data_IF_891864155566
#
_entry.id   IF_891864155566
#
_cell.length_a   1.000
_cell.length_b   1.000
_cell.length_c   1.000
_cell.angle_alpha   90.00
_cell.angle_beta   90.00
_cell.angle_gamma   90.00
#
_symmetry.space_group_name_H-M   'P 1'
#
loop_
_entity.id
_entity.type
_entity.pdbx_description
1 polymer ?
#
# COMPACT_ATOMS: atom_id res chain seq x y z
N UNK A 1 5.73 -17.87 -2.90
CA UNK A 1 4.99 -17.34 -3.94
C UNK A 1 5.77 -16.75 -4.94
N UNK A 2 6.23 -16.61 -6.44
CA UNK A 2 7.40 -16.16 -6.89
C UNK A 2 6.25 -15.44 -7.65
N UNK A 3 7.22 -13.73 -7.86
CA UNK A 3 7.06 -12.34 -8.32
C UNK A 3 8.04 -12.33 -9.54
N UNK A 4 7.13 -11.78 -10.86
CA UNK A 4 7.79 -11.51 -12.04
C UNK A 4 7.29 -9.99 -12.43
N UNK A 5 8.23 -9.40 -13.10
CA UNK A 5 8.32 -8.38 -13.98
C UNK A 5 6.94 -8.46 -14.73
N UNK A 6 6.07 -7.27 -15.20
CA UNK A 6 5.13 -7.08 -16.26
C UNK A 6 6.05 -7.26 -17.47
N UNK A 7 7.10 -7.14 -17.89
CA UNK A 7 7.45 -6.65 -19.16
C UNK A 7 8.84 -8.04 -18.94
N UNK A 8 9.11 -8.90 -18.00
CA UNK A 8 9.67 -9.90 -17.90
C UNK A 8 9.53 -10.83 -16.86
N UNK A 9 8.96 -12.00 -17.62
CA UNK A 9 8.05 -12.90 -17.03
C UNK A 9 9.36 -14.29 -17.03
N UNK A 10 10.72 -14.39 -16.93
CA UNK A 10 11.56 -15.14 -17.13
C UNK A 10 12.08 -15.11 -15.42
N UNK A 11 12.46 -14.08 -15.22
CA UNK A 11 13.01 -14.07 -13.95
C UNK A 11 11.97 -13.44 -12.76
N UNK A 12 12.03 -15.03 -12.02
CA UNK A 12 11.39 -15.21 -10.68
C UNK A 12 12.09 -14.40 -9.50
N UNK A 13 11.31 -13.65 -8.65
CA UNK A 13 12.03 -13.11 -7.60
C UNK A 13 11.16 -13.30 -6.16
N UNK A 14 11.45 -13.33 -5.22
CA UNK A 14 10.73 -13.34 -3.71
C UNK A 14 9.69 -11.89 -3.37
N UNK A 15 8.94 -11.99 -2.43
CA UNK A 15 8.03 -10.54 -2.55
C UNK A 15 8.80 -9.84 -1.37
N UNK A 16 9.96 -10.14 -0.48
CA UNK A 16 10.44 -9.21 -0.21
C UNK A 16 11.64 -8.68 -1.53
N UNK A 17 12.11 -9.26 -2.07
CA UNK A 17 12.47 -8.30 -3.40
C UNK A 17 11.84 -7.65 -4.16
N UNK A 18 10.89 -8.21 -4.35
CA UNK A 18 9.96 -7.31 -5.27
C UNK A 18 9.38 -5.70 -4.48
N UNK A 19 9.18 -5.70 -3.19
CA UNK A 19 8.80 -4.95 -2.13
C UNK A 19 9.81 -4.15 -2.06
N UNK A 20 11.20 -4.24 -1.73
CA UNK A 20 12.79 -3.73 -1.54
C UNK A 20 12.98 -2.77 -2.75
N UNK A 21 12.39 -3.63 -3.62
CA UNK A 21 12.85 -2.73 -5.34
C UNK A 21 11.56 -1.31 -5.95
N UNK A 22 10.56 -2.17 -5.56
CA UNK A 22 9.34 -0.94 -5.82
C UNK A 22 9.20 -1.61 -7.56
N UNK A 23 10.28 -1.50 -8.20
CA UNK A 23 10.07 -1.43 -9.92
C UNK A 23 11.20 -2.29 -10.54
N UNK A 24 10.79 -2.79 -10.97
CA UNK A 24 11.65 -3.50 -11.96
C UNK A 24 12.93 -3.35 -12.56
N UNK A 25 14.45 -3.82 -13.09
CA UNK A 25 15.55 -3.34 -13.32
C UNK A 25 15.04 -2.68 -15.13
N UNK A 26 14.20 -3.66 -15.82
CA UNK A 26 13.65 -3.04 -16.80
C UNK A 26 12.31 -2.34 -17.03
N UNK A 27 11.91 -1.88 -15.68
CA UNK A 27 11.24 -0.51 -15.80
C UNK A 27 9.24 -1.21 -15.48
N UNK A 28 9.73 -2.52 -15.76
CA UNK A 28 7.66 -3.46 -15.60
C UNK A 28 7.61 -2.99 -13.99
N UNK A 29 6.50 -3.16 -13.73
CA UNK A 29 5.76 -3.66 -12.48
C UNK A 29 5.93 -5.07 -11.37
N UNK A 30 6.47 -4.95 -10.37
CA UNK A 30 6.62 -6.35 -9.89
C UNK A 30 4.97 -7.14 -9.73
N UNK A 31 4.35 -8.25 -9.95
CA UNK A 31 3.23 -8.58 -9.72
C UNK A 31 3.51 -10.51 -9.50
N UNK A 32 2.87 -10.71 -8.86
CA UNK A 32 2.94 -12.46 -8.25
C UNK A 32 2.39 -13.08 -9.81
N UNK A 33 2.89 -14.49 -9.26
CA UNK A 33 2.83 -15.32 -11.03
C UNK A 33 1.43 -15.87 -11.14
N UNK A 34 0.56 -15.95 -9.78
CA UNK A 34 -1.10 -16.56 -9.50
C UNK A 34 -1.24 -15.59 -8.29
N UNK A 35 -2.63 -15.37 -8.69
CA UNK A 35 -3.35 -15.02 -7.69
C UNK A 35 -3.94 -16.03 -6.59
N UNK A 36 -3.75 -16.21 -5.22
CA UNK A 36 -4.05 -17.29 -4.42
C UNK A 36 -5.64 -17.38 -3.88
N UNK A 37 -6.61 -18.84 -4.20
CA UNK A 37 -7.64 -18.94 -3.98
C UNK A 37 -8.05 -18.86 -2.33
N UNK A 38 -9.23 -18.13 -1.57
CA UNK A 38 -9.62 -18.12 -0.20
C UNK A 38 -9.97 -19.52 -0.20
N UNK A 39 -9.62 -20.04 0.61
CA UNK A 39 -10.34 -22.02 1.33
C UNK A 39 -11.32 -21.22 2.04
N UNK A 40 -12.46 -22.23 2.13
CA UNK A 40 -13.15 -22.35 3.26
C UNK A 40 -12.72 -22.64 4.78
N UNK A 41 -11.39 -22.34 5.00
CA UNK A 41 -10.88 -22.33 6.32
C UNK A 41 -10.53 -20.89 6.39
N UNK A 42 -10.14 -20.38 5.29
CA UNK A 42 -9.67 -18.85 4.89
C UNK A 42 -10.85 -18.34 5.86
N UNK A 43 -11.88 -18.74 4.91
CA UNK A 43 -13.44 -17.77 5.06
C UNK A 43 -13.85 -17.69 6.44
N UNK A 44 -13.66 -18.95 6.97
CA UNK A 44 -13.91 -19.30 8.65
C UNK A 44 -13.23 -18.64 9.72
N UNK A 45 -12.00 -18.43 9.14
CA UNK A 45 -10.79 -17.64 9.68
C UNK A 45 -11.37 -16.07 10.00
N UNK A 46 -11.40 -15.51 8.43
CA UNK A 46 -11.66 -14.71 7.96
C UNK A 46 -12.69 -13.97 8.85
N UNK A 47 -13.99 -14.46 9.27
CA UNK A 47 -15.45 -14.15 9.99
C UNK A 47 -14.91 -14.12 11.70
N UNK A 48 -14.18 -14.39 12.00
CA UNK A 48 -13.74 -14.43 13.19
C UNK A 48 -12.92 -13.61 13.91
N UNK A 49 -12.13 -13.18 12.54
CA UNK A 49 -11.40 -12.35 12.62
C UNK A 49 -11.40 -10.60 13.09
N UNK A 50 -10.57 -10.07 13.49
CA UNK A 50 -11.35 -8.27 13.35
C UNK A 50 -10.09 -7.75 12.01
N UNK A 51 -9.79 -6.68 11.81
CA UNK A 51 -9.60 -5.99 10.72
C UNK A 51 -7.98 -6.80 10.44
N UNK A 52 -6.97 -6.46 11.37
CA UNK A 52 -5.67 -7.00 11.73
C UNK A 52 -5.50 -7.83 11.30
N UNK A 53 -5.81 -9.13 11.88
CA UNK A 53 -6.13 -10.44 12.01
C UNK A 53 -6.34 -11.17 10.14
N UNK A 54 -7.10 -10.46 9.79
CA UNK A 54 -7.49 -10.41 8.31
C UNK A 54 -6.66 -10.15 7.37
N UNK A 55 -6.66 -8.80 7.85
CA UNK A 55 -5.03 -8.23 6.87
C UNK A 55 -3.74 -8.93 6.86
N UNK A 56 -3.46 -9.79 7.90
CA UNK A 56 -2.51 -10.50 7.97
C UNK A 56 -2.68 -11.96 7.18
N UNK A 57 -3.91 -12.27 7.69
CA UNK A 57 -4.32 -13.59 6.74
C UNK A 57 -3.79 -13.77 5.19
N UNK A 58 -4.34 -12.24 4.98
CA UNK A 58 -4.56 -11.73 3.12
C UNK A 58 -3.17 -11.44 2.53
N UNK A 59 -2.33 -11.05 3.45
CA UNK A 59 -1.07 -10.71 2.96
C UNK A 59 -0.25 -11.78 3.02
N UNK A 60 0.01 -12.60 3.95
CA UNK A 60 0.28 -14.46 4.00
C UNK A 60 0.38 -14.92 2.42
N UNK A 61 -0.91 -14.67 2.26
CA UNK A 61 -0.93 -15.57 0.88
C UNK A 61 -0.36 -15.66 0.12
N UNK A 62 -0.11 -13.95 -0.05
CA UNK A 62 0.72 -13.33 -1.49
C UNK A 62 2.45 -13.31 -0.73
N UNK A 63 2.47 -12.93 0.98
CA UNK A 63 3.90 -12.49 0.78
C UNK A 63 4.41 -14.18 1.79
N UNK A 64 5.02 -15.01 0.84
CA UNK A 64 5.15 -16.43 1.26
C UNK A 64 6.20 -16.44 2.36
N UNK A 65 7.13 -15.50 1.56
CA UNK A 65 8.67 -14.96 2.30
C UNK A 65 8.53 -14.17 4.21
N UNK A 66 7.55 -14.05 3.99
CA UNK A 66 7.16 -13.63 5.37
C UNK A 66 7.03 -14.18 6.23
N UNK A 67 6.66 -14.60 7.64
CA UNK A 67 6.18 -15.65 9.09
C UNK A 67 4.60 -14.78 8.88
N UNK A 68 3.53 -15.45 9.66
CA UNK A 68 2.36 -15.49 10.35
C UNK A 68 2.78 -14.70 11.57
N UNK A 69 3.52 -14.82 12.30
CA UNK A 69 3.71 -13.96 13.56
C UNK A 69 4.39 -11.84 12.79
N UNK A 70 5.15 -12.46 12.03
CA UNK A 70 6.00 -11.07 11.27
C UNK A 70 4.79 -9.99 10.66
N UNK A 71 3.64 -10.57 9.94
CA UNK A 71 2.68 -10.03 9.37
C UNK A 71 1.49 -10.05 10.47
N UNK A 72 1.29 -9.89 11.39
CA UNK A 72 0.59 -9.82 12.71
C UNK A 72 0.83 -9.02 13.27
N UNK A 73 2.39 -8.93 13.71
CA UNK A 73 3.02 -7.76 14.26
C UNK A 73 2.68 -6.70 13.33
N UNK A 74 3.34 -6.59 12.07
CA UNK A 74 3.00 -5.73 10.84
C UNK A 74 1.73 -4.87 11.13
N UNK A 75 0.86 -5.61 10.65
CA UNK A 75 -0.92 -5.45 10.99
C UNK A 75 -1.07 -4.62 12.49
N UNK A 76 -0.65 -5.50 13.59
CA UNK A 76 -0.99 -4.83 15.08
C UNK A 76 -0.38 -3.24 14.93
N UNK A 77 0.71 -3.27 14.47
CA UNK A 77 1.57 -1.65 14.23
C UNK A 77 0.61 -0.90 13.52
N UNK A 78 0.71 -1.15 12.23
CA UNK A 78 0.18 -0.68 11.09
C UNK A 78 -0.86 0.65 11.28
N UNK A 79 -2.27 -0.77 12.00
CA UNK A 79 -3.89 -0.33 12.19
C UNK A 79 -4.02 -0.72 14.04
N UNK A 80 -3.11 0.62 14.44
CA UNK A 80 -2.76 0.28 15.75
C UNK A 80 -4.61 1.56 15.91
N UNK A 81 -4.83 1.11 16.59
CA UNK A 81 -6.09 1.80 17.79
C UNK A 81 -6.21 3.61 17.94
N UNK A 82 -4.78 3.38 18.38
CA UNK A 82 -4.79 4.95 18.22
C UNK A 82 -4.22 5.83 16.75
N UNK A 83 -3.86 5.14 16.19
CA UNK A 83 -4.36 5.52 14.88
C UNK A 83 -5.23 5.68 13.69
N UNK A 84 -6.16 4.89 13.92
CA UNK A 84 -7.40 5.04 13.07
C UNK A 84 -8.47 5.37 13.98
N UNK A 85 -8.22 5.56 15.51
CA UNK A 85 -9.34 6.41 16.01
C UNK A 85 -10.71 4.78 16.71
N UNK A 86 -10.04 3.65 16.66
CA UNK A 86 -10.58 2.67 16.96
C UNK A 86 -10.10 1.15 16.52
N UNK A 87 -11.05 0.42 17.45
CA UNK A 87 -10.62 -0.77 16.74
C UNK A 87 -11.38 -1.24 15.12
N UNK A 88 -12.51 0.07 14.98
CA UNK A 88 -13.26 -0.32 13.40
C UNK A 88 -12.10 0.38 12.40
N UNK A 89 -11.28 -0.81 12.12
CA UNK A 89 -9.99 0.32 11.30
C UNK A 89 -10.52 1.04 9.47
N UNK A 90 -11.61 0.33 9.13
CA UNK A 90 -12.42 0.25 7.91
C UNK A 90 -13.70 0.15 7.94
N UNK A 91 -14.74 0.50 8.83
CA UNK A 91 -15.84 0.68 8.89
C UNK A 91 -17.00 0.50 7.90
N UNK A 92 -17.79 -0.80 7.51
CA UNK A 92 -18.63 -0.70 6.40
C UNK A 92 -20.25 0.24 7.30
N UNK A 93 -20.76 1.75 6.59
CA UNK A 93 -21.87 2.19 6.74
C UNK A 93 -23.05 1.75 6.08
N UNK A 94 -24.10 1.50 6.42
CA UNK A 94 -25.34 1.00 5.62
C UNK A 94 -25.95 2.93 5.27
N UNK A 95 -25.76 3.31 4.18
CA UNK A 95 -26.38 4.36 3.29
C UNK A 95 -27.97 4.09 2.90
N UNK A 96 -28.41 3.58 2.40
CA UNK A 96 -29.63 3.29 2.25
C UNK A 96 -30.01 1.73 1.69
N UNK A 97 -31.00 1.15 1.67
CA UNK A 97 -31.45 -0.22 1.10
C UNK A 97 -30.68 -0.84 -0.22
N UNK A 98 -29.66 -1.96 -0.20
CA UNK A 98 -28.78 -2.25 -1.20
C UNK A 98 -27.60 -0.98 -1.36
N UNK A 99 -27.68 -0.67 -0.57
CA UNK A 99 -26.29 0.97 -0.68
C UNK A 99 -25.72 0.75 0.96
N UNK A 100 -24.06 0.29 0.78
CA UNK A 100 -23.26 0.44 1.64
C UNK A 100 -22.10 1.42 1.61
N UNK A 101 -21.18 2.11 2.42
CA UNK A 101 -20.55 2.74 2.23
C UNK A 101 -18.86 2.39 3.37
N UNK A 102 -17.84 1.89 2.00
CA UNK A 102 -16.57 1.27 3.08
C UNK A 102 -15.77 2.61 3.38
N UNK A 103 -15.28 2.72 4.80
CA UNK A 103 -15.04 4.41 4.94
C UNK A 103 -13.54 3.98 5.41
N UNK A 104 -12.73 4.55 4.43
CA UNK A 104 -11.45 4.10 4.66
C UNK A 104 -10.60 5.86 5.11
N UNK A 105 -10.86 6.64 5.30
CA UNK A 105 -10.80 7.83 6.25
C UNK A 105 -10.17 8.17 7.39
N UNK A 106 -10.65 6.75 8.02
CA UNK A 106 -10.42 6.63 9.65
C UNK A 106 -8.69 6.76 10.64
N UNK A 107 -7.76 6.57 8.56
CA UNK A 107 -6.47 6.18 9.26
C UNK A 107 -6.03 8.20 9.71
N UNK A 108 -4.60 8.29 9.56
CA UNK A 108 -3.79 9.61 10.56
C UNK A 108 -3.71 10.66 9.38
N UNK A 109 -4.13 10.64 8.31
CA UNK A 109 -4.14 11.45 7.39
C UNK A 109 -5.56 11.73 6.41
N UNK A 110 -6.58 11.12 6.93
CA UNK A 110 -7.82 11.18 6.64
C UNK A 110 -7.96 10.60 5.09
N UNK A 111 -7.07 9.79 4.79
CA UNK A 111 -7.18 9.30 2.99
C UNK A 111 -7.32 7.41 3.14
N UNK A 112 -7.88 7.02 2.15
CA UNK A 112 -7.58 5.94 2.45
C UNK A 112 -6.19 5.19 1.84
N UNK A 113 -4.93 6.17 1.51
CA UNK A 113 -3.78 5.70 1.08
C UNK A 113 -3.14 5.01 2.45
N UNK A 114 -3.79 5.76 3.73
CA UNK A 114 -3.42 5.30 5.17
C UNK A 114 -3.53 3.56 4.96
N UNK A 115 -4.10 2.88 4.64
CA UNK A 115 -4.51 1.24 4.56
C UNK A 115 -3.07 1.10 4.33
N UNK A 116 -2.30 1.36 3.29
CA UNK A 116 -1.34 1.09 2.51
C UNK A 116 -0.12 1.64 3.31
N UNK A 117 -0.31 2.79 3.37
CA UNK A 117 1.56 3.57 3.96
C UNK A 117 1.70 3.47 5.10
N UNK A 118 0.33 3.08 6.12
CA UNK A 118 0.90 2.51 7.48
C UNK A 118 1.16 1.22 7.46
N UNK A 119 0.88 0.21 6.42
CA UNK A 119 1.75 -1.06 6.66
C UNK A 119 2.62 -0.98 5.64
N UNK A 120 3.34 0.01 4.51
CA UNK A 120 5.08 -0.16 3.60
C UNK A 120 5.60 -0.06 4.58
N UNK A 121 6.03 0.81 5.23
CA UNK A 121 6.92 0.55 5.89
C UNK A 121 7.74 -0.34 6.69
N UNK A 122 6.69 -0.89 7.28
CA UNK A 122 6.92 -2.44 8.18
C UNK A 122 7.70 -3.45 6.99
N UNK A 123 6.66 -3.69 6.16
CA UNK A 123 7.15 -4.73 4.81
C UNK A 123 8.26 -3.80 4.05
N UNK A 124 8.51 -2.78 3.82
CA UNK A 124 9.70 -2.55 3.55
C UNK A 124 10.88 -2.47 3.74
N UNK A 125 10.94 -2.27 5.52
CA UNK A 125 11.98 -2.32 6.31
C UNK A 125 12.63 -3.81 6.65
N UNK A 126 11.94 -4.79 6.79
CA UNK A 126 11.68 -6.59 7.22
C UNK A 126 12.12 -7.17 5.65
N UNK A 127 11.20 -6.46 4.13
CA UNK A 127 12.06 -6.78 2.90
C UNK A 127 13.48 -6.64 2.55
N UNK A 128 14.10 -5.21 3.13
CA UNK A 128 15.49 -4.66 3.18
C UNK A 128 16.32 -6.04 4.02
N UNK A 129 15.68 -6.27 5.46
CA UNK A 129 16.60 -7.40 5.81
C UNK A 129 16.89 -8.40 4.98
N UNK A 130 15.72 -9.39 4.58
CA UNK A 130 15.62 -10.40 4.41
C UNK A 130 16.24 -10.75 2.75
N UNK A 131 16.31 -9.40 2.34
CA UNK A 131 16.90 -8.93 1.07
C UNK A 131 19.02 -9.23 1.04
N UNK A 132 19.31 -8.97 2.67
CA UNK A 132 20.69 -8.39 2.97
C UNK A 132 20.71 -6.83 2.67
N UNK A 133 19.93 -6.34 2.32
CA UNK A 133 19.96 -5.04 2.19
C UNK A 133 20.42 -4.13 2.84
N UNK A 134 21.54 -3.48 3.01
CA UNK A 134 21.97 -2.82 4.22
C UNK A 134 22.01 -0.94 4.16
N UNK A 135 22.16 -0.73 2.69
CA UNK A 135 21.89 0.90 2.61
C UNK A 135 20.49 1.21 2.79
N UNK A 136 20.40 2.30 3.00
CA UNK A 136 19.02 3.26 3.70
C UNK A 136 18.19 3.40 2.41
N UNK A 137 17.31 3.26 2.38
CA UNK A 137 16.07 3.03 1.37
C UNK A 137 15.71 4.91 1.42
N UNK A 138 15.91 6.01 0.39
CA UNK A 138 15.60 6.74 -0.12
C UNK A 138 14.26 6.34 -0.75
N UNK A 139 13.39 7.04 -0.43
CA UNK A 139 11.85 6.95 -0.80
C UNK A 139 11.57 8.44 -1.85
N UNK A 140 11.71 8.15 -3.00
CA UNK A 140 10.87 9.24 -3.58
C UNK A 140 10.05 9.33 -3.87
N UNK A 141 8.49 10.06 -3.51
CA UNK A 141 7.29 10.25 -3.99
C UNK A 141 7.07 11.69 -4.53
N UNK A 142 6.13 11.71 -6.05
CA UNK A 142 5.74 12.50 -6.70
C UNK A 142 4.46 12.49 -6.00
N UNK A 143 3.91 13.73 -5.89
CA UNK A 143 2.11 13.74 -5.23
C UNK A 143 1.59 15.09 -5.64
N UNK A 144 0.46 14.78 -5.86
CA UNK A 144 -0.67 16.27 -6.34
C UNK A 144 -1.50 16.15 -4.89
N UNK A 145 -1.26 15.51 -3.19
CA UNK A 145 -1.85 16.20 -2.50
C UNK A 145 -1.88 14.68 -1.45
N UNK A 146 -2.97 13.58 -1.31
CA UNK A 146 -2.82 13.07 -0.32
C UNK A 146 -1.85 11.64 -0.27
N UNK A 147 -1.69 11.44 -1.12
CA UNK A 147 -0.32 10.10 -1.59
C UNK A 147 1.31 10.51 -0.51
N UNK A 148 1.43 12.28 -0.94
CA UNK A 148 2.92 12.66 -0.14
C UNK A 148 2.55 12.55 1.27
N UNK A 149 1.21 13.29 2.04
CA UNK A 149 1.24 13.19 3.45
C UNK A 149 1.27 11.67 3.66
N UNK A 150 0.67 11.00 3.12
CA UNK A 150 0.49 9.56 3.91
C UNK A 150 1.66 8.96 4.00
N UNK A 151 2.55 9.02 2.93
CA UNK A 151 3.65 8.96 2.90
C UNK A 151 4.72 9.29 4.06
N UNK A 152 4.62 10.22 4.16
CA UNK A 152 5.41 11.19 5.52
C UNK A 152 5.22 10.34 6.42
N UNK A 153 3.86 10.35 6.94
CA UNK A 153 3.37 9.95 7.87
C UNK A 153 3.33 8.70 8.37
N UNK A 154 3.46 7.74 7.51
CA UNK A 154 4.18 6.42 7.51
C UNK A 154 5.58 5.89 7.71
N UNK A 155 6.44 6.73 6.73
CA UNK A 155 7.48 6.87 6.91
C UNK A 155 8.38 7.66 7.73
N UNK A 156 7.79 8.39 8.41
CA UNK A 156 8.56 9.36 9.16
C UNK A 156 9.24 8.69 10.68
N UNK A 157 10.43 8.78 10.93
CA UNK A 157 11.51 8.00 11.72
C UNK A 157 11.44 6.98 11.67
N UNK A 158 10.84 6.42 10.34
CA UNK A 158 11.38 5.12 10.49
C UNK A 158 12.91 4.16 10.12
N UNK A 159 13.72 3.54 10.60
CA UNK A 159 14.73 3.72 10.65
C UNK A 159 15.22 3.02 9.84
N UNK A 160 16.70 3.36 8.65
CA UNK A 160 16.79 3.29 7.64
C UNK A 160 16.11 3.34 6.47
N UNK A 161 15.25 4.48 6.66
CA UNK A 161 14.49 5.43 5.45
C UNK A 161 15.06 6.61 5.70
N UNK A 162 14.62 7.13 4.16
CA UNK A 162 14.75 8.79 4.21
C UNK A 162 13.34 8.77 2.99
N UNK A 163 12.97 10.22 3.55
CA UNK A 163 11.61 10.17 2.68
C UNK A 163 11.78 11.14 2.00
N UNK A 164 11.43 11.34 0.90
CA UNK A 164 11.32 13.06 -0.19
C UNK A 164 10.35 13.13 -0.74
N UNK A 165 9.43 14.18 -0.83
CA UNK A 165 7.84 13.98 -1.54
C UNK A 165 8.16 16.18 -1.72
N UNK A 166 8.27 15.30 -3.56
CA UNK A 166 7.50 16.19 -4.53
C UNK A 166 6.54 16.53 -4.47
N UNK A 167 6.15 18.11 -4.72
CA UNK A 167 4.61 18.40 -4.82
C UNK A 167 4.52 19.71 -5.50
N UNK A 168 3.44 20.23 -6.71
CA UNK A 168 3.58 21.43 -7.59
C UNK A 168 3.51 22.30 -6.66
N UNK A 169 3.52 23.41 -6.55
CA UNK A 169 3.47 24.79 -5.67
C UNK A 169 1.90 25.14 -5.61
N UNK A 170 1.48 25.13 -7.05
CA UNK A 170 0.21 24.94 -6.80
C UNK A 170 -1.01 24.38 -7.35
N UNK A 171 -0.24 23.21 -7.62
CA UNK A 171 -1.10 21.88 -7.46
C UNK A 171 -1.88 21.23 -6.56
N UNK A 172 -1.51 21.59 -5.27
CA UNK A 172 -2.51 20.96 -3.94
C UNK A 172 -2.88 21.53 -3.57
N UNK A 173 -4.44 21.15 -2.40
CA UNK A 173 -5.18 22.05 -1.79
C UNK A 173 -4.32 23.04 -0.74
N UNK A 174 -4.86 24.20 -0.26
CA UNK A 174 -3.57 24.63 0.85
C UNK A 174 -3.60 23.65 2.26
N UNK A 175 -4.76 23.11 2.81
CA UNK A 175 -5.06 21.55 3.48
C UNK A 175 -3.63 20.31 3.21
N UNK A 176 -3.92 20.29 2.12
CA UNK A 176 -2.52 19.26 1.46
C UNK A 176 -1.11 19.48 1.96
N UNK A 177 -0.98 21.15 1.64
CA UNK A 177 -0.04 21.55 1.31
C UNK A 177 0.56 22.31 3.25
N UNK A 178 -0.28 22.31 3.77
CA UNK A 178 -0.17 22.70 5.53
C UNK A 178 0.24 20.91 6.04
N UNK A 179 -0.49 20.05 5.39
CA UNK A 179 -0.45 18.55 6.59
C UNK A 179 1.47 18.27 6.10
N UNK A 180 1.50 18.26 4.76
CA UNK A 180 2.95 17.74 4.29
C UNK A 180 4.25 18.57 4.85
N UNK A 181 4.03 20.22 4.54
CA UNK A 181 4.82 21.26 5.24
C UNK A 181 5.39 21.33 6.55
N UNK A 182 4.02 20.67 7.67
CA UNK A 182 4.20 20.50 9.04
C UNK A 182 4.53 19.38 9.39
N UNK A 183 4.61 17.98 8.21
CA UNK A 183 5.24 16.82 8.74
C UNK A 183 6.77 16.95 9.50
N UNK A 184 6.78 16.51 10.87
CA UNK A 184 8.06 16.38 11.35
C UNK A 184 8.22 15.04 11.56
N UNK A 185 9.97 15.03 11.57
CA UNK A 185 10.52 13.81 11.24
C UNK A 185 12.02 14.07 11.21
N UNK A 186 13.11 13.15 11.67
CA UNK A 186 14.36 13.70 11.54
C UNK A 186 14.90 13.04 9.87
N UNK A 187 13.82 11.73 9.20
CA UNK A 187 14.25 11.42 7.50
C UNK A 187 13.43 12.11 6.56
N UNK A 188 12.73 12.84 7.17
CA UNK A 188 11.66 13.79 5.97
C UNK A 188 11.90 14.81 5.73
N UNK A 189 11.59 14.79 4.60
CA UNK A 189 12.11 16.32 3.44
C UNK A 189 10.63 16.34 2.64
N UNK A 190 10.50 17.66 2.68
CA UNK A 190 9.14 18.30 1.43
C UNK A 190 10.11 19.11 0.22
N UNK A 191 9.52 19.24 -0.68
CA UNK A 191 9.68 20.06 -1.70
C UNK A 191 8.73 19.99 -2.73
N UNK A 192 8.87 21.73 -2.85
CA UNK A 192 7.73 22.06 -3.57
C UNK A 192 8.54 22.58 -4.68
N UNK A 193 7.85 21.68 -5.77
CA UNK A 193 8.62 22.48 -7.36
C UNK A 193 7.74 23.75 -7.89
N UNK A 194 8.21 23.86 -8.70
CA UNK A 194 7.56 25.25 -9.77
C UNK A 194 6.93 24.12 -11.39
N UNK A 195 5.97 23.93 -11.33
CA UNK A 195 5.49 23.22 -12.58
C UNK A 195 3.93 22.21 -11.83
N UNK A 196 3.70 21.34 -12.81
CA UNK A 196 2.35 20.25 -12.26
C UNK A 196 2.81 18.81 -11.90
N UNK A 197 1.90 18.37 -11.70
CA UNK A 197 2.34 16.67 -11.25
C UNK A 197 2.87 15.96 -12.46
N UNK A 198 2.42 16.41 -13.68
CA UNK A 198 3.19 15.27 -14.09
C UNK A 198 4.96 15.55 -14.62
N UNK A 199 5.06 17.36 -14.12
CA UNK A 199 6.46 17.86 -14.05
C UNK A 199 7.49 16.76 -13.04
N UNK A 200 6.83 16.82 -11.89
CA UNK A 200 7.13 16.21 -10.53
C UNK A 200 7.37 14.93 -10.75
N UNK A 201 6.13 14.11 -11.38
CA UNK A 201 6.62 12.23 -11.49
C UNK A 201 7.57 12.30 -12.58
N UNK A 202 7.66 13.05 -13.72
CA UNK A 202 9.03 13.05 -14.83
C UNK A 202 9.78 13.14 -14.34
N UNK A 203 10.28 13.87 -13.18
CA UNK A 203 11.52 14.12 -12.51
C UNK A 203 11.72 12.94 -11.53
N UNK A 204 11.05 12.80 -10.61
CA UNK A 204 11.35 11.25 -10.17
C UNK A 204 11.64 9.92 -11.21
N UNK A 205 10.72 9.88 -11.87
CA UNK A 205 11.47 9.10 -13.23
C UNK A 205 12.69 9.11 -13.82
N UNK A 206 13.06 10.10 -13.71
CA UNK A 206 14.43 10.32 -14.69
C UNK A 206 15.79 10.40 -12.89
N UNK A 207 15.03 10.92 -12.18
CA UNK A 207 16.26 9.88 -10.63
C UNK A 207 16.00 8.88 -10.81
N UNK A 208 15.11 8.13 -11.02
CA UNK A 208 15.22 6.68 -11.04
C UNK A 208 16.41 5.77 -11.80
N UNK A 209 16.17 6.33 -13.00
CA UNK A 209 16.84 6.20 -14.33
C UNK A 209 17.93 6.40 -14.62
N UNK A 210 18.70 7.79 -13.78
CA UNK A 210 19.91 8.12 -13.97
C UNK A 210 21.34 7.53 -13.34
N UNK A 211 21.77 6.75 -13.83
CA UNK A 211 22.63 5.47 -13.45
C UNK A 211 23.94 6.72 -12.62
N UNK A 212 24.21 8.03 -13.13
CA UNK A 212 25.15 9.00 -11.85
C UNK A 212 24.72 8.97 -11.11
N UNK A 213 23.42 9.35 -10.52
CA UNK A 213 22.76 9.56 -9.46
C UNK A 213 22.78 8.23 -9.22
N UNK A 214 22.59 6.88 -9.40
CA UNK A 214 22.38 6.21 -8.46
C UNK A 214 23.71 5.39 -8.22
N UNK A 215 24.49 5.46 -8.74
CA UNK A 215 25.88 5.34 -8.32
C UNK A 215 26.40 5.88 -7.54
N UNK A 216 26.33 7.73 -7.41
CA UNK A 216 26.31 8.76 -6.42
C UNK A 216 25.91 8.23 -5.12
N UNK A 217 24.52 7.55 -4.97
CA UNK A 217 23.77 7.15 -3.93
C UNK A 217 24.32 5.89 -3.54
N UNK A 218 24.71 5.00 -4.41
CA UNK A 218 25.25 4.18 -3.48
C UNK A 218 26.81 4.30 -3.12
N UNK A 219 27.61 4.76 -3.65
CA UNK A 219 28.85 5.50 -2.54
C UNK A 219 28.77 6.26 -1.47
N UNK A 220 27.27 6.59 -1.01
CA UNK A 220 26.84 7.13 -0.02
C UNK A 220 26.10 6.34 0.80
N UNK A 221 25.68 5.17 0.28
CA UNK A 221 25.28 4.00 1.49
C UNK A 221 23.82 3.42 1.34
N UNK A 222 23.29 4.72 -0.31
CA UNK A 222 21.90 4.97 -0.16
C UNK A 222 21.14 4.03 -1.64
N UNK A 223 19.98 3.65 -1.14
CA UNK A 223 19.36 2.94 -2.44
C UNK A 223 18.19 3.97 -2.86
N UNK A 224 17.50 3.93 -4.00
CA UNK A 224 16.09 4.61 -4.46
C UNK A 224 15.18 3.75 -4.47
N UNK A 225 14.41 3.80 -3.70
CA UNK A 225 12.14 2.79 -3.53
C UNK A 225 11.31 4.29 -3.76
N UNK A 226 10.68 3.26 -3.84
CA UNK A 226 9.12 4.03 -3.76
C UNK A 226 7.61 3.65 -3.42
N UNK A 227 7.33 4.94 -2.93
CA UNK A 227 5.82 4.85 -2.10
C UNK A 227 4.55 4.71 -3.10
N UNK A 228 5.09 4.95 -3.82
CA UNK A 228 3.52 4.97 -5.04
C UNK A 228 3.11 4.08 -5.32
N UNK A 229 1.77 4.28 -6.36
CA UNK A 229 0.98 2.72 -6.59
C UNK A 229 1.88 1.65 -7.52
N UNK A 230 3.00 2.02 -8.10
CA UNK A 230 3.98 1.21 -8.52
C UNK A 230 4.59 -0.52 -7.49
N UNK A 231 4.95 0.20 -6.43
CA UNK A 231 5.32 -0.83 -5.62
C UNK A 231 4.19 -1.91 -4.88
N UNK A 232 4.24 -3.52 -5.14
CA UNK A 232 3.63 -4.35 -4.86
C UNK A 232 3.12 -4.30 -2.84
N UNK A 233 3.75 -3.58 -2.35
CA UNK A 233 3.70 -3.52 -0.89
C UNK A 233 2.87 -2.68 -0.72
N UNK A 234 2.39 -1.50 -1.70
CA UNK A 234 1.32 -0.80 -1.29
C UNK A 234 0.43 -1.41 -1.94
N UNK A 235 -0.18 -1.84 -2.87
CA UNK A 235 -1.02 -2.94 -4.02
C UNK A 235 -1.53 -4.04 -2.59
N UNK A 236 -0.93 -5.08 -2.21
CA UNK A 236 -1.28 -5.53 -1.47
C UNK A 236 -2.21 -5.36 0.09
N UNK A 237 -1.77 -4.56 0.43
CA UNK A 237 -2.65 -4.19 1.86
C UNK A 237 -4.06 -3.76 1.49
N UNK A 238 -4.18 -3.22 0.18
CA UNK A 238 -5.26 -2.81 -0.26
C UNK A 238 -6.72 -4.20 -0.43
N UNK A 239 -6.04 -5.02 -0.62
CA UNK A 239 -7.17 -6.57 -1.04
C UNK A 239 -7.55 -6.80 0.44
N UNK A 240 -7.07 -6.36 1.32
CA UNK A 240 -7.48 -7.07 2.97
C UNK A 240 -8.87 -6.13 3.34
N UNK A 241 -9.02 -4.74 2.86
CA UNK A 241 -10.13 -4.03 3.53
C UNK A 241 -11.33 -4.79 2.16
N UNK A 242 -11.51 -5.17 1.14
CA UNK A 242 -12.23 -5.18 -0.03
C UNK A 242 -12.94 -6.60 0.68
N UNK A 243 -12.23 -7.43 1.56
CA UNK A 243 -12.15 -8.75 2.01
C UNK A 243 -12.94 -8.63 3.28
N UNK A 244 -12.38 -7.83 3.84
CA UNK A 244 -13.20 -7.25 5.52
C UNK A 244 -14.14 -6.84 5.65
N UNK A 245 -14.94 -5.85 4.35
CA UNK A 245 -15.89 -5.42 4.39
C UNK A 245 -17.18 -6.21 4.20
N UNK A 246 -16.79 -7.04 3.42
CA UNK A 246 -17.86 -8.22 2.78
C UNK A 246 -17.70 -9.22 4.29
N UNK A 247 -17.14 -9.49 5.03
CA UNK A 247 -17.26 -10.37 6.35
C UNK A 247 -17.94 -9.48 6.79
N UNK A 248 -17.86 -8.17 7.38
CA UNK A 248 -18.31 -7.38 8.20
C UNK A 248 -19.87 -7.07 7.79
N UNK A 249 -20.33 -7.67 6.49
CA UNK A 249 -21.74 -7.19 5.66
C UNK A 249 -22.35 -8.70 6.22
N UNK A 250 -21.66 -9.52 5.95
CA UNK A 250 -22.38 -10.97 6.53
C UNK A 250 -22.94 -11.17 7.94
N UNK A 251 -21.60 -10.50 8.95
CA UNK A 251 -21.86 -10.44 9.98
C UNK A 251 -22.87 -10.16 10.64
N UNK A 252 -23.18 -8.81 9.95
CA UNK A 252 -23.84 -7.86 9.99
C UNK A 252 -25.76 -8.00 9.54
N UNK A 253 -25.59 -9.70 9.35
CA UNK A 253 -26.61 -9.95 8.37
C UNK A 253 -27.05 -9.21 6.96
N UNK A 254 -26.36 -8.01 6.83
CA UNK A 254 -26.50 -7.35 5.58
C UNK A 254 -26.59 -7.94 4.13
N UNK A 255 -25.61 -9.33 3.87
CA UNK A 255 -26.03 -10.09 3.01
C UNK A 255 -25.42 -11.85 3.67
N UNK A 256 -25.93 -12.68 2.70
CA UNK A 256 -25.38 -13.97 3.04
C UNK A 256 -23.79 -14.46 2.46
N UNK A 257 -23.45 -15.11 3.01
CA UNK A 257 -22.68 -16.17 2.82
C UNK A 257 -22.52 -15.85 1.23
N UNK A 258 -21.83 -15.62 0.28
CA UNK A 258 -21.73 -16.18 -1.37
C UNK A 258 -22.61 -15.33 -2.35
N UNK A 259 -23.28 -14.62 -1.27
CA UNK A 259 -23.78 -13.70 -2.07
C UNK A 259 -23.22 -12.46 -2.77
N UNK A 260 -23.82 -12.21 -4.36
CA UNK A 260 -22.72 -11.42 -4.91
C UNK A 260 -22.97 -9.79 -4.43
N UNK A 261 -21.69 -9.15 -4.45
CA UNK A 261 -21.56 -7.49 -4.36
C UNK A 261 -21.42 -6.77 -5.48
N UNK A 262 -22.03 -5.75 -5.76
CA UNK A 262 -21.11 -5.20 -6.73
C UNK A 262 -20.39 -3.28 -6.11
N UNK A 263 -19.22 -3.45 -6.45
CA UNK A 263 -18.34 -2.63 -5.89
C UNK A 263 -17.73 -1.19 -7.12
N UNK A 264 -18.09 0.07 -6.62
CA UNK A 264 -18.06 1.25 -6.96
C UNK A 264 -17.18 2.19 -6.56
N UNK A 265 -16.09 2.49 -7.27
CA UNK A 265 -14.62 2.92 -6.57
C UNK A 265 -13.98 3.79 -7.91
N UNK A 266 -14.14 5.26 -6.73
CA UNK A 266 -13.95 6.52 -7.43
C UNK A 266 -12.64 6.23 -7.73
N UNK A 267 -11.64 6.56 -8.97
CA UNK A 267 -10.06 5.76 -9.20
C UNK A 267 -9.66 6.81 -10.05
N UNK A 268 -8.14 7.14 -9.75
CA UNK A 268 -7.52 7.65 -11.11
C UNK A 268 -6.14 6.83 -11.23
N UNK A 269 -5.55 6.37 -9.96
CA UNK A 269 -4.14 5.64 -10.53
C UNK A 269 -4.71 3.89 -10.80
N UNK A 270 -5.97 3.58 -10.30
CA UNK A 270 -6.56 2.10 -10.97
C UNK A 270 -5.74 1.28 -9.46
N UNK A 271 -5.16 1.73 -8.47
CA UNK A 271 -4.53 0.89 -7.28
C UNK A 271 -5.48 0.18 -6.64
N UNK A 272 -6.17 1.38 -6.27
CA UNK A 272 -7.04 0.96 -5.80
C UNK A 272 -9.02 -0.55 -6.12
N UNK A 273 -8.84 -0.58 -7.71
CA UNK A 273 -9.81 -0.90 -8.11
C UNK A 273 -8.81 -2.37 -8.28
N UNK A 274 -7.50 -2.40 -8.91
CA UNK A 274 -6.99 -3.52 -9.07
C UNK A 274 -7.22 -4.70 -7.83
N UNK A 275 -6.99 -3.54 -6.44
CA UNK A 275 -6.98 -4.44 -5.60
C UNK A 275 -8.55 -5.22 -5.00
N UNK A 276 -9.47 -4.33 -5.55
CA UNK A 276 -10.84 -5.49 -5.57
C UNK A 276 -10.61 -6.64 -6.77
N UNK A 277 -10.39 -6.04 -7.70
CA UNK A 277 -10.03 -7.20 -8.91
C UNK A 277 -9.10 -8.42 -8.17
N UNK A 278 -8.33 -8.04 -8.03
CA UNK A 278 -7.49 -9.39 -6.98
C UNK A 278 -8.54 -10.02 -6.05
N UNK A 279 -8.80 -9.28 -5.18
CA UNK A 279 -9.59 -10.01 -4.10
C UNK A 279 -10.45 -10.68 -4.56
N UNK A 280 -11.41 -10.51 -5.85
CA UNK A 280 -12.36 -11.49 -7.07
C UNK A 280 -11.94 -12.38 -7.31
N UNK A 281 -10.62 -12.24 -7.91
CA UNK A 281 -9.63 -13.74 -8.12
C UNK A 281 -9.19 -14.50 -7.20
N UNK A 282 -9.52 -13.93 -5.91
CA UNK A 282 -9.23 -14.72 -4.63
C UNK A 282 -10.25 -15.58 -4.19
N UNK A 283 -11.94 -15.47 -5.15
CA UNK A 283 -12.71 -15.97 -4.58
C UNK A 283 -14.02 -15.14 -3.87
N UNK A 284 -13.65 -13.51 -3.36
CA UNK A 284 -14.44 -12.62 -3.29
C UNK A 284 -16.12 -12.62 -4.14
N UNK A 285 -16.89 -12.68 -3.70
CA UNK A 285 -17.76 -12.56 -4.56
C UNK A 285 -18.46 -11.30 -4.96
N UNK A 286 -17.84 -10.94 -5.82
CA UNK A 286 -17.83 -9.57 -6.78
C UNK A 286 -18.45 -9.91 -8.49
N UNK A 287 -19.79 -9.04 -8.01
CA UNK A 287 -20.44 -9.37 -9.43
C UNK A 287 -19.69 -7.89 -10.54
N UNK A 288 -19.85 -6.90 -10.35
CA UNK A 288 -19.40 -5.61 -11.10
C UNK A 288 -18.52 -4.59 -10.37
N UNK A 289 -17.61 -3.97 -10.94
CA UNK A 289 -17.06 -3.30 -10.69
C UNK A 289 -17.68 -1.94 -11.41
#
# INVERSE_FOLDING_TARGET
MDYVSTRNRERKVSAAYAIANGIAPDGGLYCPTSFPALTEADWKTLAESDYKGRSALILGKFLTDFSAEELADFAAKAYADEKFGGADTAPVVKLSEGKNLLELWHGPTCAFKDMALQMLPHLLTASLRKTGETRTACILVATSGDTGKAALDGFHDVPGTKIMVYYPVDGVSPMQKLQMATQEGANVEVIAIHGNFDDAQSAVKRIFTDDETRAQLDRDGMMLSSANSINWGRLAPQIAYYVSAYCDMVKAGTIRQGDRINVCVPTGNFGNILAAYIAKQMGLPVNKF
#
